data_IF_878282339999
#
_entry.id   IF_878282339999
#
_cell.length_a   1.000
_cell.length_b   1.000
_cell.length_c   1.000
_cell.angle_alpha   90.00
_cell.angle_beta   90.00
_cell.angle_gamma   90.00
#
_symmetry.space_group_name_H-M   'P 1'
#
loop_
_entity.id
_entity.type
_entity.pdbx_description
1 polymer ?
#
# COMPACT_ATOMS: atom_id res chain seq x y z
N UNK A 1 38.77 -10.55 -13.46
CA UNK A 1 37.78 -9.22 -13.80
C UNK A 1 36.66 -9.38 -13.17
N UNK A 2 36.37 -8.97 -12.12
CA UNK A 2 34.84 -9.33 -11.57
C UNK A 2 33.94 -7.70 -11.62
N UNK A 3 33.41 -7.61 -12.51
CA UNK A 3 32.29 -6.46 -12.69
C UNK A 3 31.04 -6.85 -11.25
N UNK A 4 31.12 -6.09 -10.38
CA UNK A 4 30.04 -6.34 -9.36
C UNK A 4 29.53 -5.08 -10.02
N UNK A 5 28.28 -5.82 -10.13
CA UNK A 5 27.10 -4.89 -11.28
C UNK A 5 26.62 -3.59 -9.88
N UNK A 6 26.85 -2.70 -9.17
CA UNK A 6 26.16 -1.76 -8.39
C UNK A 6 24.51 -1.77 -8.86
N UNK A 7 23.73 -2.25 -8.24
CA UNK A 7 22.39 -2.01 -8.62
C UNK A 7 22.17 -0.88 -8.65
N UNK A 8 21.37 -0.37 -10.25
CA UNK A 8 21.48 0.97 -10.72
C UNK A 8 20.21 1.74 -10.09
N UNK A 9 20.86 2.53 -9.99
CA UNK A 9 20.22 3.48 -8.79
C UNK A 9 18.32 3.89 -8.56
N UNK A 10 17.82 3.04 -9.99
CA UNK A 10 16.78 3.39 -10.54
C UNK A 10 15.79 1.54 -9.77
N UNK A 11 16.60 0.72 -9.71
CA UNK A 11 16.45 -0.31 -9.46
C UNK A 11 15.89 0.03 -7.46
N UNK A 12 16.58 0.45 -7.21
CA UNK A 12 16.76 0.88 -5.45
C UNK A 12 15.65 1.81 -4.95
N UNK A 13 15.71 2.76 -6.27
CA UNK A 13 14.50 3.63 -6.40
C UNK A 13 13.65 3.33 -6.14
N UNK A 14 12.73 2.07 -7.11
CA UNK A 14 11.45 1.41 -7.26
C UNK A 14 11.00 0.32 -6.26
N UNK A 15 12.57 -0.38 -5.62
CA UNK A 15 12.17 -1.14 -4.51
C UNK A 15 11.59 -0.46 -3.24
N UNK A 16 11.97 1.23 -2.89
CA UNK A 16 11.94 1.99 -1.86
C UNK A 16 10.09 2.44 -2.54
N UNK A 17 10.24 3.08 -3.47
CA UNK A 17 8.49 3.56 -3.87
C UNK A 17 7.91 2.35 -3.45
N UNK A 18 8.01 1.00 -3.78
CA UNK A 18 7.10 -0.09 -3.83
C UNK A 18 6.76 -0.61 -1.90
N UNK A 19 8.17 -0.30 -1.43
CA UNK A 19 7.68 -0.62 0.30
C UNK A 19 7.01 0.57 0.83
N UNK A 20 6.66 2.19 0.02
CA UNK A 20 6.40 3.28 0.92
C UNK A 20 4.37 2.74 0.59
N UNK A 21 4.55 2.06 -1.03
CA UNK A 21 2.91 2.44 -0.86
C UNK A 21 2.30 1.09 -0.18
N UNK A 22 3.52 -0.20 -0.16
CA UNK A 22 2.76 -1.18 0.70
C UNK A 22 2.61 -0.49 2.02
N UNK A 23 3.34 0.19 2.68
CA UNK A 23 2.97 0.74 4.05
C UNK A 23 1.86 1.80 4.30
N UNK A 24 1.69 2.70 3.43
CA UNK A 24 0.45 3.50 3.18
C UNK A 24 -0.70 2.19 3.13
N UNK A 25 -0.91 1.42 2.23
CA UNK A 25 -1.59 0.74 2.18
C UNK A 25 -2.59 0.00 3.33
N UNK A 26 -1.09 -0.36 4.41
CA UNK A 26 -1.49 -1.20 5.43
C UNK A 26 -2.00 0.13 6.91
N UNK A 27 -1.55 1.07 6.12
CA UNK A 27 -2.25 2.55 7.42
C UNK A 27 -3.47 2.77 7.06
N UNK A 28 -4.03 2.57 5.87
CA UNK A 28 -5.23 3.15 5.41
C UNK A 28 -6.34 1.97 5.88
N UNK A 29 -5.53 0.50 5.61
CA UNK A 29 -6.29 -0.85 6.32
C UNK A 29 -6.50 -0.39 7.65
N UNK A 30 -5.58 0.05 8.52
CA UNK A 30 -5.48 0.41 9.98
C UNK A 30 -6.91 1.80 10.08
N UNK A 31 -7.07 2.51 9.32
CA UNK A 31 -8.01 3.34 9.61
C UNK A 31 -9.41 3.13 9.45
N UNK A 32 -9.40 2.09 8.46
CA UNK A 32 -10.69 1.32 7.70
C UNK A 32 -11.21 0.53 8.90
N UNK A 33 -9.92 -0.22 9.67
CA UNK A 33 -10.42 -1.49 10.80
C UNK A 33 -10.90 -0.50 11.91
N UNK A 34 -10.32 0.56 12.52
CA UNK A 34 -10.69 1.57 13.90
C UNK A 34 -11.65 1.78 12.88
N UNK A 35 -12.21 3.01 12.14
CA UNK A 35 -13.26 3.50 12.12
C UNK A 35 -14.37 2.21 12.11
N UNK A 36 -14.53 0.94 11.58
CA UNK A 36 -15.35 0.21 11.22
C UNK A 36 -15.83 -0.54 12.51
N UNK A 37 -14.38 -0.66 13.98
CA UNK A 37 -14.91 -0.61 14.83
C UNK A 37 -15.23 0.32 15.92
N UNK A 38 -15.05 1.51 15.58
CA UNK A 38 -15.68 2.30 16.56
C UNK A 38 -17.24 2.63 16.18
N UNK A 39 -17.33 2.30 14.93
CA UNK A 39 -19.13 1.87 14.50
C UNK A 39 -20.14 1.19 15.02
N UNK A 40 -20.70 1.61 15.79
CA UNK A 40 -21.98 0.44 16.13
C UNK A 40 -22.73 0.19 15.43
N UNK A 41 -22.55 -1.58 16.08
CA UNK A 41 -23.29 -2.49 14.72
C UNK A 41 -25.00 -2.29 14.54
N UNK A 42 -25.82 -1.13 15.09
CA UNK A 42 -26.83 -0.48 14.70
C UNK A 42 -26.74 0.30 13.70
N UNK A 43 -25.47 0.96 13.28
CA UNK A 43 -25.43 2.23 12.73
C UNK A 43 -25.07 1.50 11.30
N UNK A 44 -25.18 2.34 10.64
CA UNK A 44 -24.72 2.00 8.91
C UNK A 44 -23.14 2.07 8.73
N UNK A 45 -22.46 1.43 8.18
CA UNK A 45 -21.01 1.64 8.11
C UNK A 45 -20.93 2.76 7.34
N UNK A 46 -19.90 4.00 8.00
CA UNK A 46 -19.68 5.11 7.68
C UNK A 46 -18.97 4.69 5.43
N UNK A 47 -18.97 5.69 5.05
CA UNK A 47 -18.67 5.19 3.79
C UNK A 47 -17.14 5.77 3.62
N UNK A 48 -16.59 6.62 4.26
CA UNK A 48 -14.81 6.76 4.18
C UNK A 48 -14.48 5.07 4.81
N UNK A 49 -14.54 4.56 5.73
CA UNK A 49 -13.86 2.80 5.44
C UNK A 49 -14.20 2.11 4.17
N UNK A 50 -14.89 2.64 3.37
CA UNK A 50 -14.60 1.78 1.45
C UNK A 50 -13.73 2.34 1.07
N UNK A 51 -13.78 3.90 1.54
CA UNK A 51 -13.18 4.83 0.98
C UNK A 51 -11.21 4.61 1.32
N UNK A 52 -11.25 4.18 2.23
CA UNK A 52 -9.91 3.68 2.63
C UNK A 52 -9.40 2.19 2.44
N UNK A 53 -10.37 1.55 2.27
CA UNK A 53 -10.29 -0.15 1.38
C UNK A 53 -9.84 0.18 0.24
N UNK A 54 -10.67 0.47 -0.37
CA UNK A 54 -10.02 0.85 -1.91
C UNK A 54 -8.80 1.67 -1.94
N UNK A 55 -8.65 2.47 -1.11
CA UNK A 55 -7.21 3.54 -1.26
C UNK A 55 -6.71 2.25 -1.03
N UNK A 56 -6.44 1.23 0.29
CA UNK A 56 -5.14 0.15 0.50
C UNK A 56 -5.22 -0.43 -0.82
N UNK A 57 -6.10 -0.84 -1.64
CA UNK A 57 -5.70 -2.01 -2.60
C UNK A 57 -5.20 -1.39 -3.83
N UNK A 58 -5.84 -0.11 -3.94
CA UNK A 58 -5.19 1.01 -5.58
C UNK A 58 -4.03 0.56 -5.19
N UNK A 59 -3.43 0.79 -3.49
CA UNK A 59 -2.05 1.17 -3.82
C UNK A 59 -1.24 -0.33 -3.46
N UNK A 60 -1.91 -1.16 -3.02
CA UNK A 60 -1.16 -2.70 -3.27
C UNK A 60 -0.84 -3.02 -5.08
N UNK A 61 -2.08 -2.93 -5.59
CA UNK A 61 -2.26 -3.06 -6.80
C UNK A 61 -0.99 -2.45 -7.68
N UNK A 62 -0.87 -1.04 -7.41
CA UNK A 62 0.63 -0.10 -7.97
C UNK A 62 1.84 -0.89 -7.74
N UNK A 63 1.68 -1.21 -6.34
CA UNK A 63 3.18 -1.86 -5.26
C UNK A 63 3.24 -3.27 -6.45
N UNK A 64 2.10 -4.10 -6.56
CA UNK A 64 2.47 -5.62 -7.43
C UNK A 64 3.00 -5.13 -8.71
N UNK A 65 2.04 -3.89 -9.74
CA UNK A 65 2.95 -3.63 -10.91
C UNK A 65 4.47 -3.21 -10.57
N UNK A 66 4.63 -2.38 -9.97
CA UNK A 66 6.19 -2.29 -9.84
C UNK A 66 7.00 -3.00 -9.52
N UNK A 67 6.75 -4.48 -9.16
CA UNK A 67 6.94 -5.40 -8.49
C UNK A 67 7.10 -6.42 -9.80
N UNK A 68 5.98 -6.50 -11.28
CA UNK A 68 6.18 -6.85 -11.65
C UNK A 68 7.20 -6.22 -13.04
N UNK A 69 7.24 -5.14 -12.76
CA UNK A 69 8.43 -4.43 -13.71
C UNK A 69 9.55 -4.08 -13.65
N UNK A 70 10.09 -4.74 -12.24
CA UNK A 70 11.47 -4.47 -11.95
C UNK A 70 12.41 -5.55 -12.69
#
# INVERSE_FOLDING_TARGET
MNTTIEPSGTMAMTAQLRLRLLDLARRQEELAANEAAATPYWMPQPATVHGHRNAADALRAEADRLLAAS
#
